data_IF_659030793814
#
_entry.id   IF_659030793814
#
_cell.length_a   1.000
_cell.length_b   1.000
_cell.length_c   1.000
_cell.angle_alpha   90.00
_cell.angle_beta   90.00
_cell.angle_gamma   90.00
#
_symmetry.space_group_name_H-M   'P 1'
#
loop_
_entity.id
_entity.type
_entity.pdbx_description
1 polymer ?
#
# COMPACT_ATOMS: atom_id res chain seq x y z
N UNK A 1 -0.86 19.77 24.23
CA UNK A 1 -0.51 18.23 23.37
C UNK A 1 0.82 18.72 22.61
N UNK A 2 1.14 19.04 21.46
CA UNK A 2 2.23 19.19 20.52
C UNK A 2 2.89 20.00 20.89
N UNK A 3 2.48 21.29 21.19
CA UNK A 3 3.36 22.36 21.78
C UNK A 3 4.39 22.16 22.90
N UNK A 4 3.07 21.30 24.40
CA UNK A 4 4.37 21.10 25.35
C UNK A 4 5.00 19.97 24.70
N UNK A 5 4.80 19.24 24.14
CA UNK A 5 5.86 18.29 23.30
C UNK A 5 7.49 19.09 22.65
N UNK A 6 7.50 20.14 23.12
CA UNK A 6 8.57 21.05 22.22
C UNK A 6 8.17 21.52 20.79
N UNK A 7 6.81 20.78 20.20
CA UNK A 7 6.90 21.20 19.01
C UNK A 7 6.57 22.31 18.40
N UNK A 8 6.77 23.64 18.04
CA UNK A 8 6.73 25.07 17.71
C UNK A 8 6.20 25.64 16.32
N UNK A 9 6.32 24.78 15.62
CA UNK A 9 6.13 24.92 13.82
C UNK A 9 4.33 25.02 13.71
N UNK A 10 4.52 26.45 13.03
CA UNK A 10 3.26 27.40 13.04
C UNK A 10 2.48 26.01 11.85
N UNK A 11 3.71 25.60 10.92
CA UNK A 11 2.91 24.95 9.32
C UNK A 11 2.44 23.79 10.20
N UNK A 12 3.38 22.84 10.98
CA UNK A 12 3.02 21.93 11.27
C UNK A 12 1.61 21.18 12.05
N UNK A 13 1.59 22.43 13.21
CA UNK A 13 0.54 22.51 13.59
C UNK A 13 -0.86 22.45 13.12
N UNK A 14 -1.05 23.49 12.13
CA UNK A 14 -2.08 24.05 11.04
C UNK A 14 -1.98 22.96 10.03
N UNK A 15 -1.26 22.16 9.65
CA UNK A 15 -1.37 20.79 8.90
C UNK A 15 -2.09 19.54 9.57
N UNK A 16 -1.84 19.23 11.15
CA UNK A 16 -2.00 18.67 11.58
C UNK A 16 -3.54 18.72 12.26
N UNK A 17 -4.02 19.81 12.13
CA UNK A 17 -5.31 20.33 12.85
C UNK A 17 -6.34 20.09 11.93
N UNK A 18 -5.84 20.62 11.03
CA UNK A 18 -6.61 20.69 9.48
C UNK A 18 -6.62 18.97 8.60
N UNK A 19 -6.12 17.61 8.59
CA UNK A 19 -5.88 16.78 8.43
C UNK A 19 -7.13 16.21 8.03
N UNK A 20 -8.11 16.67 9.35
CA UNK A 20 -9.19 15.69 8.99
C UNK A 20 -10.61 16.42 8.95
N UNK A 21 -10.17 18.21 8.44
CA UNK A 21 -11.47 18.66 7.90
C UNK A 21 -11.68 18.26 6.17
N UNK A 22 -13.02 18.33 6.06
CA UNK A 22 -13.70 18.11 5.02
C UNK A 22 -13.40 19.45 3.86
N UNK A 23 -13.90 19.20 2.69
CA UNK A 23 -13.48 19.93 1.73
C UNK A 23 -12.61 20.79 1.30
N UNK A 24 -11.37 20.31 1.67
CA UNK A 24 -10.05 20.51 1.48
C UNK A 24 -9.81 19.63 -0.28
N UNK A 25 -10.57 18.95 -0.58
CA UNK A 25 -9.99 18.63 -2.45
C UNK A 25 -11.16 19.05 -3.56
N UNK A 26 -11.74 20.33 -2.52
CA UNK A 26 -12.39 20.76 -3.80
C UNK A 26 -11.46 22.12 -4.50
N UNK A 27 -10.53 22.44 -4.46
CA UNK A 27 -9.52 23.16 -5.57
C UNK A 27 -8.45 22.47 -5.61
N UNK A 28 -7.06 22.94 -6.58
CA UNK A 28 -5.97 22.06 -7.03
C UNK A 28 -4.98 21.82 -6.28
N UNK A 29 -4.87 21.18 -5.89
CA UNK A 29 -3.22 20.94 -4.66
C UNK A 29 -2.21 22.48 -4.58
N UNK A 30 -1.77 22.57 -5.90
CA UNK A 30 -1.04 23.59 -6.72
C UNK A 30 -1.47 25.19 -6.18
N UNK A 31 -2.88 25.29 -5.90
CA UNK A 31 -3.74 26.72 -5.78
C UNK A 31 -3.86 27.00 -3.90
N UNK A 32 -3.57 25.51 -3.17
CA UNK A 32 -3.89 25.79 -1.93
C UNK A 32 -2.45 25.96 -1.04
N UNK A 33 -2.47 27.06 0.16
CA UNK A 33 -1.42 27.64 0.79
C UNK A 33 -1.47 26.16 1.34
N UNK A 34 0.22 26.11 1.60
CA UNK A 34 0.62 25.16 2.39
C UNK A 34 0.40 24.48 3.52
N UNK A 35 -0.15 24.94 4.24
CA UNK A 35 -0.54 24.54 5.53
C UNK A 35 -1.68 22.98 4.69
N UNK A 36 -2.97 23.86 4.01
CA UNK A 36 -4.18 22.96 3.35
C UNK A 36 -3.63 21.87 2.52
N UNK A 37 -2.61 22.49 1.69
CA UNK A 37 -1.62 21.50 0.82
C UNK A 37 -1.16 20.31 1.49
N UNK A 38 -0.50 20.72 3.00
CA UNK A 38 -0.16 19.42 3.77
C UNK A 38 -1.12 18.93 3.92
N UNK A 39 -1.76 19.15 4.76
CA UNK A 39 -3.16 18.67 5.25
C UNK A 39 -3.96 17.66 4.60
N UNK A 40 -4.10 18.24 3.26
CA UNK A 40 -4.76 17.17 1.81
C UNK A 40 -3.77 16.50 1.88
N UNK A 41 -2.55 16.21 1.24
CA UNK A 41 -1.77 15.22 0.87
C UNK A 41 -1.43 14.14 2.45
N UNK A 42 -1.66 14.60 3.81
CA UNK A 42 -1.53 13.84 4.67
C UNK A 42 -2.88 13.08 5.10
N UNK A 43 -4.06 13.78 4.95
CA UNK A 43 -5.46 13.16 4.68
C UNK A 43 -5.01 11.82 3.90
N UNK A 44 -4.86 11.88 2.62
CA UNK A 44 -4.45 10.65 1.71
C UNK A 44 -4.07 9.75 1.84
N UNK A 45 -2.46 10.40 2.68
CA UNK A 45 -1.63 9.07 3.02
C UNK A 45 -2.70 8.32 3.90
N UNK A 46 -2.90 9.11 5.40
CA UNK A 46 -3.57 8.48 6.48
C UNK A 46 -4.51 7.60 6.01
N UNK A 47 -5.93 7.73 5.06
CA UNK A 47 -6.63 7.19 4.73
C UNK A 47 -6.16 5.65 4.03
N UNK A 48 -4.83 6.07 3.36
CA UNK A 48 -3.90 5.13 2.52
C UNK A 48 -3.68 4.19 3.91
N UNK A 49 -3.07 4.59 4.55
CA UNK A 49 -2.26 3.38 5.80
C UNK A 49 -3.10 2.85 6.04
N UNK A 50 -4.41 3.45 6.93
CA UNK A 50 -5.72 2.99 7.03
C UNK A 50 -6.39 1.95 6.58
N UNK A 51 -6.49 1.90 4.88
CA UNK A 51 -6.45 0.59 4.39
C UNK A 51 -5.38 -0.85 4.17
N UNK A 52 -4.37 -0.36 3.74
CA UNK A 52 -3.25 -1.39 3.82
C UNK A 52 -2.83 -1.80 5.07
N UNK A 53 -2.72 -0.95 5.91
CA UNK A 53 -2.43 -1.91 7.56
C UNK A 53 -3.64 -3.08 7.69
N UNK A 54 -2.98 -3.95 8.45
CA UNK A 54 -3.46 -5.29 9.22
C UNK A 54 -4.57 -5.46 9.95
N UNK A 55 -5.61 -4.86 9.55
CA UNK A 55 -7.39 -4.70 10.40
C UNK A 55 -7.60 -5.69 10.46
N UNK A 56 -7.63 -6.56 11.36
CA UNK A 56 -8.62 -8.44 11.82
C UNK A 56 -9.79 -8.10 11.34
N UNK A 57 -9.85 -7.04 11.35
CA UNK A 57 -11.99 -7.03 10.72
C UNK A 57 -11.94 -6.85 9.52
N UNK A 58 -11.23 -6.64 8.22
CA UNK A 58 -11.67 -6.59 7.17
C UNK A 58 -11.64 -7.79 6.41
N UNK A 59 -12.88 -8.43 6.39
CA UNK A 59 -13.32 -9.77 5.54
C UNK A 59 -13.63 -9.21 3.91
N UNK A 60 -12.21 -10.19 3.02
CA UNK A 60 -12.89 -10.19 1.61
C UNK A 60 -12.08 -8.72 0.73
N UNK A 61 -11.50 -7.84 1.14
CA UNK A 61 -10.99 -6.70 0.17
C UNK A 61 -9.33 -7.25 0.54
N UNK A 62 -8.30 -7.54 -0.99
CA UNK A 62 -7.09 -7.42 -0.39
C UNK A 62 -6.62 -5.78 -0.40
N UNK A 63 -5.16 -5.75 0.18
CA UNK A 63 -4.74 -4.28 0.02
C UNK A 63 -4.71 -3.54 -1.19
N UNK A 64 -4.06 -4.55 -2.28
CA UNK A 64 -4.53 -3.93 -3.44
C UNK A 64 -6.01 -2.94 -3.90
N UNK A 65 -6.74 -4.14 -4.00
CA UNK A 65 -8.25 -3.19 -3.94
C UNK A 65 -8.44 -2.11 -3.54
N UNK A 66 -8.25 -2.65 -2.09
CA UNK A 66 -8.42 -1.18 -0.58
C UNK A 66 -7.61 0.18 -1.64
N UNK A 67 -6.43 0.21 -2.09
CA UNK A 67 -5.57 0.95 -2.50
C UNK A 67 -6.07 1.69 -3.67
N UNK A 68 -6.85 0.36 -4.37
CA UNK A 68 -7.64 1.04 -5.89
C UNK A 68 -8.55 2.18 -5.52
N UNK A 69 -9.21 2.01 -4.08
CA UNK A 69 -10.87 2.49 -4.03
C UNK A 69 -10.04 3.96 -3.96
N UNK A 70 -8.91 4.04 -3.07
CA UNK A 70 -8.69 6.23 -3.19
C UNK A 70 -8.15 6.16 -4.71
N UNK A 71 -8.01 5.39 -5.66
CA UNK A 71 -7.43 6.00 -6.50
C UNK A 71 -8.77 6.18 -7.69
N UNK A 72 -9.72 5.65 -7.57
CA UNK A 72 -10.60 5.41 -8.55
C UNK A 72 -12.15 6.40 -7.51
N UNK A 73 -11.53 6.81 -6.52
CA UNK A 73 -13.14 7.90 -5.88
C UNK A 73 -13.62 8.55 -7.15
N UNK A 74 -14.80 9.44 -7.40
CA UNK A 74 -15.31 10.09 -8.25
C UNK A 74 -15.28 11.27 -8.22
N UNK A 75 -14.89 11.90 -7.03
CA UNK A 75 -14.97 13.30 -6.95
C UNK A 75 -14.17 13.88 -7.25
N UNK A 76 -13.08 13.51 -7.79
CA UNK A 76 -12.25 14.40 -8.24
C UNK A 76 -11.53 13.81 -9.51
N UNK A 77 -11.78 14.25 -11.02
CA UNK A 77 -11.06 13.77 -11.76
C UNK A 77 -9.18 14.27 -11.94
N UNK A 78 -8.98 14.79 -10.83
CA UNK A 78 -7.33 15.09 -10.80
C UNK A 78 -7.19 14.96 -8.98
N UNK A 79 -6.97 13.82 -8.90
CA UNK A 79 -6.07 13.21 -7.43
C UNK A 79 -4.75 13.09 -7.73
N UNK A 80 -4.09 14.05 -7.99
CA UNK A 80 -3.00 13.87 -8.11
C UNK A 80 -1.85 13.15 -6.59
N UNK A 81 -2.33 13.23 -5.89
CA UNK A 81 -2.05 12.94 -4.37
C UNK A 81 -2.15 11.22 -4.81
N UNK A 82 -3.15 11.06 -4.56
CA UNK A 82 -3.19 9.48 -5.37
C UNK A 82 -2.96 9.06 -6.20
N UNK A 83 -2.91 9.58 -7.23
CA UNK A 83 -2.06 9.11 -8.86
C UNK A 83 -0.39 8.80 -8.25
N UNK A 84 0.47 10.02 -7.52
CA UNK A 84 1.53 9.75 -7.43
C UNK A 84 1.95 8.65 -6.14
N UNK A 85 0.83 8.62 -4.91
CA UNK A 85 0.94 7.54 -4.37
C UNK A 85 1.04 5.90 -4.88
N UNK A 86 0.26 5.83 -5.77
CA UNK A 86 0.07 4.76 -6.96
C UNK A 86 1.63 4.06 -7.46
N UNK A 87 1.96 5.53 -8.19
CA UNK A 87 3.45 5.45 -8.94
C UNK A 87 4.06 4.91 -8.10
N UNK A 88 4.73 5.44 -6.52
CA UNK A 88 5.69 5.14 -5.48
C UNK A 88 5.39 3.86 -5.14
N UNK A 89 4.23 3.50 -4.85
CA UNK A 89 3.82 2.57 -3.97
C UNK A 89 3.43 0.56 -5.30
N UNK A 90 3.00 1.50 -6.30
CA UNK A 90 2.52 0.00 -6.96
C UNK A 90 1.01 0.02 -6.69
N UNK A 91 1.04 -0.90 -8.06
CA UNK A 91 -0.46 -1.46 -7.82
C UNK A 91 -0.80 -2.17 -6.54
N UNK A 92 0.73 -3.51 -6.23
CA UNK A 92 0.16 -4.08 -4.84
C UNK A 92 1.37 -3.62 -3.95
N UNK A 93 0.81 -3.30 -2.88
CA UNK A 93 1.26 -2.87 -1.53
C UNK A 93 2.49 -3.85 -0.95
N UNK A 94 3.59 -3.96 -0.48
CA UNK A 94 4.48 -4.66 0.21
C UNK A 94 3.15 -5.12 1.47
N UNK A 95 3.64 -6.12 1.49
CA UNK A 95 2.75 -7.04 2.38
C UNK A 95 1.08 -8.02 1.88
N UNK A 96 1.09 -7.10 0.19
CA UNK A 96 -0.13 -7.46 -0.15
C UNK A 96 0.24 -9.37 -0.87
N UNK A 97 -0.23 -9.72 -0.37
CA UNK A 97 -0.69 -11.49 -0.70
C UNK A 97 -1.41 -11.86 -2.64
N UNK A 98 -0.30 -12.52 -3.08
CA UNK A 98 -1.07 -12.40 -4.50
C UNK A 98 -0.86 -14.05 -5.29
N UNK A 99 -1.95 -14.08 -5.99
CA UNK A 99 -1.69 -15.87 -6.14
C UNK A 99 -1.20 -15.77 -8.01
N UNK A 100 -0.06 -15.92 -7.92
CA UNK A 100 0.52 -16.35 -9.23
C UNK A 100 -0.20 -17.53 -10.43
N UNK A 101 0.17 -17.03 -11.87
CA UNK A 101 -0.11 -17.50 -12.88
C UNK A 101 -0.56 -19.51 -12.29
N UNK A 102 0.88 -19.53 -12.20
CA UNK A 102 0.81 -21.18 -11.84
C UNK A 102 0.22 -21.16 -10.36
N UNK A 103 -0.57 -20.91 -10.43
CA UNK A 103 -1.44 -21.16 -8.80
C UNK A 103 -0.53 -21.11 -7.54
N UNK A 104 0.37 -20.77 -7.33
CA UNK A 104 1.80 -20.20 -6.19
C UNK A 104 0.89 -19.32 -5.46
N UNK A 105 1.32 -19.04 -4.20
CA UNK A 105 0.80 -17.87 -3.82
C UNK A 105 2.47 -17.30 -2.88
N UNK A 106 2.15 -15.82 -3.39
CA UNK A 106 3.47 -14.85 -3.07
C UNK A 106 3.17 -13.78 -1.91
N UNK A 107 3.90 -13.05 -1.35
CA UNK A 107 3.49 -12.08 -0.84
C UNK A 107 4.35 -11.16 -1.30
N UNK A 108 4.34 -9.36 -1.37
CA UNK A 108 5.18 -8.79 -1.83
C UNK A 108 5.74 -8.02 -1.20
N UNK A 109 7.34 -8.21 -1.30
CA UNK A 109 8.08 -7.39 -1.01
C UNK A 109 8.82 -5.75 -1.44
N UNK A 110 8.52 -5.85 -2.45
CA UNK A 110 8.87 -4.07 -2.84
C UNK A 110 8.30 -3.99 -4.33
N UNK A 111 7.95 -2.64 -4.14
CA UNK A 111 7.52 -2.37 -5.56
C UNK A 111 8.76 -2.48 -6.58
N UNK A 112 8.56 -2.38 -7.84
CA UNK A 112 9.65 -2.18 -9.15
C UNK A 112 9.85 -1.12 -9.85
N UNK A 113 10.78 -0.76 -11.01
CA UNK A 113 9.94 0.10 -11.53
C UNK A 113 8.53 0.29 -12.52
N UNK A 114 8.19 -0.77 -12.43
CA UNK A 114 6.86 -1.09 -13.34
C UNK A 114 5.62 -1.30 -11.96
N UNK A 115 4.59 -0.36 -12.02
CA UNK A 115 4.12 -0.66 -11.33
C UNK A 115 2.72 -1.50 -10.77
N UNK A 116 2.95 -2.97 -11.75
CA UNK A 116 2.07 -3.82 -11.95
C UNK A 116 2.89 -4.93 -11.78
N UNK A 117 4.39 -4.91 -11.75
CA UNK A 117 5.39 -6.30 -11.60
C UNK A 117 6.08 -6.11 -10.36
N UNK A 118 6.00 -6.34 -9.31
CA UNK A 118 6.64 -5.84 -8.18
C UNK A 118 7.63 -7.35 -7.78
N UNK A 119 8.50 -7.18 -6.89
CA UNK A 119 9.03 -8.68 -6.30
C UNK A 119 8.05 -9.20 -5.35
N UNK A 120 8.17 -10.66 -5.36
CA UNK A 120 7.59 -11.31 -4.81
C UNK A 120 8.36 -12.68 -3.82
N UNK A 121 8.15 -12.72 -2.93
CA UNK A 121 8.53 -14.01 -2.16
C UNK A 121 7.35 -15.23 -2.21
N UNK A 122 7.72 -16.32 -2.85
CA UNK A 122 6.78 -17.38 -2.77
C UNK A 122 6.99 -17.70 -1.27
N UNK A 123 5.67 -18.10 -1.54
CA UNK A 123 5.58 -19.01 0.54
C UNK A 123 5.01 -19.59 0.41
N UNK A 124 3.85 -20.26 -0.58
CA UNK A 124 2.94 -21.19 -0.78
C UNK A 124 3.14 -21.75 -1.86
N UNK A 125 3.44 -23.56 -2.23
CA UNK A 125 3.33 -24.03 -3.81
C UNK A 125 2.14 -24.00 -4.50
N UNK A 126 1.70 -24.84 -5.53
CA UNK A 126 0.38 -24.73 -5.74
C UNK A 126 -0.55 -25.51 -5.01
N UNK A 127 -0.05 -26.23 -4.59
CA UNK A 127 -1.39 -27.25 -3.66
C UNK A 127 -0.85 -27.06 -1.89
N UNK A 128 -1.00 -25.52 -1.97
CA UNK A 128 -0.91 -24.41 -0.60
C UNK A 128 -0.14 -24.98 0.40
N UNK A 129 0.80 -25.86 -0.35
CA UNK A 129 2.20 -26.27 1.28
C UNK A 129 2.87 -25.12 1.02
N UNK A 130 3.53 -24.62 2.38
CA UNK A 130 4.39 -24.02 2.54
C UNK A 130 5.75 -23.89 2.24
N UNK A 131 6.13 -22.73 1.83
CA UNK A 131 7.47 -22.89 0.99
C UNK A 131 8.54 -22.39 1.96
N UNK A 132 9.53 -22.91 2.62
CA UNK A 132 10.37 -22.52 3.59
C UNK A 132 12.26 -23.50 3.17
N UNK A 133 13.16 -22.33 3.11
CA UNK A 133 12.58 -20.65 2.99
C UNK A 133 11.95 -20.44 1.74
N UNK A 134 11.38 -19.25 1.99
CA UNK A 134 10.60 -18.64 0.62
C UNK A 134 11.66 -18.46 -0.30
N UNK A 135 11.11 -18.36 -1.76
CA UNK A 135 11.85 -17.63 -2.95
C UNK A 135 11.73 -16.62 -3.42
N UNK A 136 12.33 -15.63 -3.65
CA UNK A 136 12.19 -14.22 -4.07
C UNK A 136 12.44 -14.77 -5.53
N UNK A 137 11.21 -14.13 -6.01
CA UNK A 137 10.45 -14.00 -7.86
C UNK A 137 10.53 -12.68 -8.03
N UNK A 138 11.43 -12.10 -9.36
CA UNK A 138 11.36 -10.83 -9.64
C UNK A 138 10.13 -10.76 -10.73
N UNK A 139 9.04 -10.23 -10.63
CA UNK A 139 7.73 -10.51 -11.84
C UNK A 139 8.36 -9.69 -12.92
N UNK A 140 9.22 -8.77 -12.87
CA UNK A 140 9.99 -8.33 -14.29
C UNK A 140 10.76 -8.79 -15.44
N UNK A 141 10.86 -10.62 -14.60
CA UNK A 141 12.21 -11.22 -15.18
C UNK A 141 11.06 -12.40 -15.90
N UNK A 142 10.08 -12.19 -15.86
CA UNK A 142 9.01 -13.30 -16.74
C UNK A 142 8.11 -14.10 -15.58
N UNK A 143 7.62 -15.08 -16.22
CA UNK A 143 6.60 -15.81 -15.74
C UNK A 143 7.17 -16.58 -14.51
N UNK A 144 6.29 -17.25 -13.77
CA UNK A 144 5.01 -16.34 -13.73
C UNK A 144 4.42 -15.38 -12.86
N UNK A 145 3.40 -14.68 -14.05
CA UNK A 145 3.17 -13.22 -13.57
C UNK A 145 1.95 -13.46 -12.51
N UNK A 146 1.40 -11.60 -11.51
CA UNK A 146 0.30 -12.09 -10.96
C UNK A 146 -0.92 -12.08 -11.85
N UNK A 147 -1.65 -13.20 -11.11
CA UNK A 147 -2.67 -13.44 -11.68
C UNK A 147 -4.14 -12.90 -10.77
N UNK A 148 -4.12 -12.70 -9.42
CA UNK A 148 -4.95 -11.57 -8.60
C UNK A 148 -4.50 -11.22 -7.06
N UNK A 149 -4.65 -10.45 -6.49
CA UNK A 149 -4.57 -10.32 -5.36
C UNK A 149 -5.31 -11.26 -4.56
N UNK A 150 -5.17 -11.55 -3.01
CA UNK A 150 -5.05 -12.12 -2.19
C UNK A 150 -5.77 -11.64 -1.16
N UNK A 151 -6.96 -11.20 -0.13
CA UNK A 151 -6.93 -11.12 1.01
C UNK A 151 -6.00 -11.96 2.31
N UNK A 152 -5.71 -10.77 3.11
CA UNK A 152 -4.56 -11.90 4.01
C UNK A 152 -5.59 -13.38 4.77
N UNK A 153 -6.37 -12.91 5.43
CA UNK A 153 -7.00 -14.56 5.41
C UNK A 153 -7.43 -15.56 4.65
N UNK A 154 -7.28 -15.25 3.67
CA UNK A 154 -7.16 -16.07 2.42
C UNK A 154 -5.90 -17.17 2.25
N UNK A 155 -5.04 -16.71 3.28
CA UNK A 155 -3.51 -17.25 4.09
C UNK A 155 -3.67 -17.67 5.44
N UNK A 156 -4.28 -18.87 5.54
CA UNK A 156 -4.06 -19.55 6.76
C UNK A 156 -2.84 -20.33 7.23
N UNK A 157 -1.75 -20.29 6.22
CA UNK A 157 -0.32 -20.60 6.86
C UNK A 157 0.39 -19.72 7.76
N UNK A 158 0.91 -19.84 9.03
CA UNK A 158 1.43 -18.78 9.38
C UNK A 158 3.26 -18.68 8.76
N UNK A 159 3.35 -17.46 7.76
CA UNK A 159 4.49 -17.47 7.41
C UNK A 159 5.50 -16.69 8.47
N UNK A 160 6.73 -17.30 8.02
CA UNK A 160 7.71 -16.59 8.79
C UNK A 160 8.19 -15.10 8.32
N UNK A 161 7.53 -13.78 9.01
CA UNK A 161 8.01 -12.66 8.55
C UNK A 161 9.28 -12.35 8.10
N UNK A 162 10.34 -13.11 9.59
CA UNK A 162 11.78 -12.86 9.44
C UNK A 162 12.50 -13.50 8.00
N UNK A 163 12.27 -14.42 7.53
CA UNK A 163 12.69 -15.17 5.96
C UNK A 163 12.33 -13.65 5.26
N UNK A 164 10.89 -13.28 5.76
CA UNK A 164 10.53 -12.28 4.26
C UNK A 164 11.60 -11.45 3.97
N UNK A 165 11.86 -10.89 4.99
CA UNK A 165 12.50 -9.82 5.92
C UNK A 165 14.13 -9.93 4.76
N UNK A 166 14.91 -11.16 4.86
CA UNK A 166 15.83 -11.13 4.50
C UNK A 166 16.10 -11.42 3.18
N UNK A 167 14.76 -12.01 2.36
CA UNK A 167 14.69 -11.31 0.68
C UNK A 167 14.74 -10.27 0.34
N UNK A 168 14.29 -9.05 0.94
CA UNK A 168 14.43 -7.95 0.52
C UNK A 168 15.62 -6.87 0.66
N UNK A 169 16.75 -7.61 1.10
CA UNK A 169 18.11 -7.03 0.50
C UNK A 169 19.17 -7.91 0.26
N UNK A 170 18.27 -8.46 -1.20
CA UNK A 170 18.48 -9.29 -2.41
C UNK A 170 18.14 -8.42 -3.35
#
# INVERSE_FOLDING_TARGET
MLRELGIHSELWMNTVEMHHQDGLSQARLQELPPPQRLALILQVIDRYAAMISPRQSREGRSAAESAQSIIGAPESNDNPVGQTLVRLVGKYPPGTFVKLEDGKVAVVLRHSQQTDLPNVAIVLNSRGQKVSPPTLHRTEEGSPRIKQALPANAVQERISHHLILQLRTQ
#
